data_IF_262348181381
#
_entry.id   IF_262348181381
#
_cell.length_a   1.000
_cell.length_b   1.000
_cell.length_c   1.000
_cell.angle_alpha   90.00
_cell.angle_beta   90.00
_cell.angle_gamma   90.00
#
_symmetry.space_group_name_H-M   'P 1'
#
loop_
_entity.id
_entity.type
_entity.pdbx_description
1 polymer ?
#
# COMPACT_ATOMS: atom_id res chain seq x y z
N UNK A 1 -43.55 -57.29 28.50
CA UNK A 1 -43.19 -56.91 26.77
C UNK A 1 -42.93 -55.09 26.77
N UNK A 2 -43.91 -54.23 27.51
CA UNK A 2 -43.65 -52.86 27.63
C UNK A 2 -42.69 -52.30 27.97
N UNK A 3 -41.75 -52.89 29.14
CA UNK A 3 -40.85 -51.68 29.37
C UNK A 3 -39.62 -51.97 29.22
N UNK A 4 -39.23 -53.37 28.01
CA UNK A 4 -37.99 -53.08 26.82
C UNK A 4 -37.93 -51.75 26.11
N UNK A 5 -39.28 -51.59 25.68
CA UNK A 5 -39.24 -50.55 24.61
C UNK A 5 -39.25 -49.29 24.91
N UNK A 6 -39.88 -48.87 26.17
CA UNK A 6 -39.06 -47.30 26.93
C UNK A 6 -37.96 -47.30 27.42
N UNK A 7 -37.17 -48.17 27.51
CA UNK A 7 -35.76 -47.42 27.78
C UNK A 7 -34.90 -47.71 26.37
N UNK A 8 -34.65 -48.24 25.00
CA UNK A 8 -34.34 -48.28 23.79
C UNK A 8 -35.21 -46.36 23.21
N UNK A 9 -36.27 -46.47 23.58
CA UNK A 9 -36.62 -44.58 23.00
C UNK A 9 -35.74 -43.74 23.68
N UNK A 10 -35.29 -43.90 25.24
CA UNK A 10 -34.94 -42.49 25.87
C UNK A 10 -33.12 -42.79 25.33
N UNK A 11 -32.67 -43.48 25.19
CA UNK A 11 -30.84 -43.62 24.71
C UNK A 11 -31.11 -43.36 23.98
N UNK A 12 -31.73 -43.19 22.74
CA UNK A 12 -31.43 -42.96 21.31
C UNK A 12 -32.05 -41.59 21.21
N UNK A 13 -32.64 -40.91 22.27
CA UNK A 13 -32.84 -39.06 22.13
C UNK A 13 -31.38 -39.06 22.93
N UNK A 14 -31.28 -39.31 23.83
CA UNK A 14 -29.76 -38.98 24.18
C UNK A 14 -28.33 -38.69 23.68
N UNK A 15 -28.38 -40.18 22.65
CA UNK A 15 -27.41 -40.49 21.60
C UNK A 15 -27.43 -38.80 20.43
N UNK A 16 -28.97 -38.99 20.49
CA UNK A 16 -28.98 -37.79 19.21
C UNK A 16 -29.05 -36.03 19.68
N UNK A 17 -29.07 -35.54 21.36
CA UNK A 17 -28.45 -34.69 21.97
C UNK A 17 -27.42 -34.73 22.08
N UNK A 18 -26.50 -35.54 22.34
CA UNK A 18 -25.28 -35.72 22.25
C UNK A 18 -24.78 -35.48 21.01
N UNK A 19 -25.06 -36.27 20.05
CA UNK A 19 -24.36 -36.02 18.66
C UNK A 19 -24.31 -33.90 18.43
N UNK A 20 -25.66 -33.79 18.56
CA UNK A 20 -26.26 -32.86 18.13
C UNK A 20 -25.21 -31.58 18.87
N UNK A 21 -25.05 -32.00 20.26
CA UNK A 21 -24.22 -30.83 21.25
C UNK A 21 -22.89 -30.75 20.50
N UNK A 22 -22.33 -32.24 19.97
CA UNK A 22 -20.80 -32.27 19.66
C UNK A 22 -20.67 -31.54 18.42
N UNK A 23 -22.05 -31.59 17.77
CA UNK A 23 -21.70 -31.15 15.94
C UNK A 23 -21.96 -29.32 16.63
N UNK A 24 -22.81 -28.57 17.09
CA UNK A 24 -22.61 -27.11 17.52
C UNK A 24 -20.95 -26.82 17.83
N UNK A 25 -20.14 -27.82 18.54
CA UNK A 25 -19.20 -27.67 19.52
C UNK A 25 -18.07 -27.44 18.31
N UNK A 26 -18.61 -28.75 16.68
CA UNK A 26 -17.23 -28.33 16.06
C UNK A 26 -17.37 -27.56 14.80
N UNK A 27 -18.85 -27.00 14.84
CA UNK A 27 -19.20 -25.55 13.67
C UNK A 27 -18.66 -24.37 14.74
N UNK A 28 -18.66 -24.22 15.87
CA UNK A 28 -17.97 -23.05 16.54
C UNK A 28 -16.35 -22.92 16.67
N UNK A 29 -15.75 -24.39 16.76
CA UNK A 29 -14.36 -24.21 16.92
C UNK A 29 -13.76 -23.80 15.19
N UNK A 30 -14.80 -24.46 14.32
CA UNK A 30 -14.01 -24.22 12.70
C UNK A 30 -14.50 -22.56 12.31
N UNK A 31 -15.28 -22.11 12.94
CA UNK A 31 -16.01 -20.53 12.87
C UNK A 31 -14.89 -19.72 13.18
N UNK A 32 -14.23 -19.98 14.58
CA UNK A 32 -13.11 -19.04 15.57
C UNK A 32 -11.74 -19.36 15.19
N UNK A 33 -11.48 -20.30 14.15
CA UNK A 33 -10.94 -20.95 13.45
C UNK A 33 -10.32 -20.27 12.17
N UNK A 34 -11.07 -19.99 11.22
CA UNK A 34 -11.60 -18.98 9.75
C UNK A 34 -11.18 -18.09 10.68
N UNK A 35 -11.50 -17.39 11.31
CA UNK A 35 -11.56 -15.93 11.60
C UNK A 35 -10.36 -15.79 12.21
N UNK A 36 -9.87 -16.39 13.26
CA UNK A 36 -8.09 -16.00 13.63
C UNK A 36 -7.59 -16.38 12.12
N UNK A 37 -7.93 -16.84 11.53
CA UNK A 37 -6.79 -17.72 9.99
C UNK A 37 -7.20 -15.90 9.52
N UNK A 38 -8.22 -15.68 9.50
CA UNK A 38 -8.48 -14.20 8.08
C UNK A 38 -8.07 -12.85 9.21
N UNK A 39 -7.79 -12.86 10.67
CA UNK A 39 -7.89 -11.76 11.04
C UNK A 39 -5.64 -12.11 10.99
N UNK A 40 -5.21 -12.88 11.21
CA UNK A 40 -4.16 -13.46 10.56
C UNK A 40 -3.33 -13.05 9.18
N UNK A 41 -4.22 -13.23 7.85
CA UNK A 41 -3.73 -12.66 7.06
C UNK A 41 -4.24 -11.23 6.82
N UNK A 42 -4.96 -11.18 7.14
CA UNK A 42 -5.42 -9.08 7.54
C UNK A 42 -3.32 -8.32 7.92
N UNK A 43 -3.07 -9.01 9.03
CA UNK A 43 -2.22 -8.57 9.81
C UNK A 43 -0.92 -8.74 9.12
N UNK A 44 -0.59 -9.36 8.55
CA UNK A 44 0.52 -10.29 7.52
C UNK A 44 0.16 -8.80 6.23
N UNK A 45 -1.00 -8.60 5.78
CA UNK A 45 -0.97 -7.50 5.10
C UNK A 45 0.09 -6.50 4.61
N UNK A 46 0.93 -6.35 3.51
CA UNK A 46 1.93 -5.26 3.70
C UNK A 46 0.86 -4.12 2.76
N UNK A 47 1.00 -2.64 3.36
CA UNK A 47 -0.22 -1.77 2.64
C UNK A 47 1.29 -0.70 2.49
N UNK A 48 0.57 -0.01 1.47
CA UNK A 48 1.19 1.92 1.46
C UNK A 48 0.55 2.96 2.02
N UNK A 49 1.71 3.42 2.55
CA UNK A 49 1.08 4.70 2.91
C UNK A 49 0.97 5.85 1.56
N UNK A 50 -0.24 6.44 1.93
CA UNK A 50 -1.18 7.13 0.73
C UNK A 50 -0.03 8.56 0.70
N UNK A 51 0.47 9.04 1.52
CA UNK A 51 1.44 10.19 1.56
C UNK A 51 2.65 10.02 0.94
N UNK A 52 3.47 9.09 1.86
CA UNK A 52 4.93 8.88 1.04
C UNK A 52 5.10 7.91 0.53
N UNK A 53 4.19 7.17 0.35
CA UNK A 53 4.56 5.56 -0.29
C UNK A 53 5.04 4.64 0.23
N UNK A 54 5.58 4.62 1.34
CA UNK A 54 6.24 4.14 2.71
C UNK A 54 5.43 2.38 2.80
N UNK A 55 5.97 1.64 2.52
CA UNK A 55 5.20 0.47 2.67
C UNK A 55 5.68 -0.72 3.73
N UNK A 56 4.71 -0.94 4.64
CA UNK A 56 4.65 -1.69 6.07
C UNK A 56 3.50 -2.31 6.16
N UNK A 57 3.21 -3.38 7.64
CA UNK A 57 2.61 -4.03 7.46
C UNK A 57 1.15 -3.21 8.12
N UNK A 58 -0.16 -3.39 7.65
CA UNK A 58 -1.28 -3.12 7.57
C UNK A 58 -1.72 -2.25 9.25
N UNK A 59 -0.94 -3.71 10.41
CA UNK A 59 -1.39 -3.48 11.37
C UNK A 59 -0.27 -2.12 12.12
N UNK A 60 0.45 -1.65 11.74
CA UNK A 60 1.64 -0.71 11.93
C UNK A 60 1.22 0.66 11.57
N UNK A 61 0.44 0.59 10.45
CA UNK A 61 -0.51 1.71 10.41
C UNK A 61 -1.33 2.35 11.36
N UNK A 62 -0.53 4.02 11.81
CA UNK A 62 -1.36 4.45 12.54
C UNK A 62 -2.60 5.52 12.21
N UNK A 63 -2.89 5.10 10.90
CA UNK A 63 -3.96 5.86 10.49
C UNK A 63 -4.34 5.20 9.26
N UNK A 64 -5.99 5.18 9.24
CA UNK A 64 -6.75 4.93 7.66
C UNK A 64 -7.63 6.03 7.30
N UNK A 65 -8.16 6.11 6.26
CA UNK A 65 -9.42 6.89 5.89
C UNK A 65 -9.78 6.23 4.25
N UNK A 66 -10.88 6.72 3.81
CA UNK A 66 -11.48 6.16 2.93
C UNK A 66 -11.42 7.43 1.55
N UNK A 67 -10.99 6.74 0.48
CA UNK A 67 -10.89 7.92 -0.25
C UNK A 67 -12.53 7.85 -1.50
N UNK A 68 -12.74 8.64 -2.38
CA UNK A 68 -13.52 9.23 -2.63
C UNK A 68 -14.54 7.75 -3.51
N UNK A 69 -13.80 6.77 -3.67
CA UNK A 69 -14.09 5.42 -4.26
C UNK A 69 -14.41 4.75 -2.99
N UNK A 70 -14.21 4.41 -1.93
CA UNK A 70 -14.59 3.89 -0.97
C UNK A 70 -13.56 3.01 -0.73
N UNK A 71 -11.98 2.88 -1.50
CA UNK A 71 -10.99 2.55 -0.94
C UNK A 71 -10.30 2.66 0.11
N UNK A 72 -9.99 1.88 0.95
CA UNK A 72 -8.83 2.33 2.03
C UNK A 72 -7.52 2.39 2.12
N UNK A 73 -7.18 3.56 2.70
CA UNK A 73 -5.83 4.49 2.09
C UNK A 73 -5.44 4.28 3.73
N UNK A 74 -4.32 4.09 3.58
CA UNK A 74 -3.47 3.80 4.94
C UNK A 74 -1.96 5.04 5.14
N UNK A 75 -1.66 5.83 6.31
CA UNK A 75 -0.65 6.46 6.92
C UNK A 75 0.08 5.79 8.26
N UNK A 76 1.25 6.17 7.51
CA UNK A 76 1.92 6.07 8.51
C UNK A 76 2.28 6.57 9.88
N UNK A 77 1.28 8.08 9.97
CA UNK A 77 1.02 8.88 10.78
C UNK A 77 -0.42 9.60 10.59
N UNK A 78 -1.16 9.57 11.73
CA UNK A 78 -1.95 10.86 11.95
C UNK A 78 -2.46 12.17 11.02
N UNK A 79 -0.94 12.65 11.66
CA UNK A 79 -0.96 14.03 10.74
C UNK A 79 -0.60 14.15 9.31
N UNK A 80 -0.01 12.93 8.97
CA UNK A 80 -0.17 12.89 7.43
C UNK A 80 -1.06 12.56 6.82
N UNK A 81 -1.83 11.68 7.24
CA UNK A 81 -3.18 11.29 7.10
C UNK A 81 -4.53 13.00 6.82
N UNK A 82 -4.26 13.76 7.57
CA UNK A 82 -5.17 14.75 7.96
C UNK A 82 -4.20 15.87 7.19
N UNK A 83 -3.01 15.95 6.80
CA UNK A 83 -2.50 16.82 5.46
C UNK A 83 -3.30 15.95 4.14
N UNK A 84 -2.84 14.55 3.66
CA UNK A 84 -3.28 14.35 2.76
C UNK A 84 -4.44 14.62 2.88
N UNK A 85 -5.74 14.73 3.55
CA UNK A 85 -7.35 14.56 3.74
C UNK A 85 -7.59 16.42 2.85
N UNK A 86 -6.67 17.06 3.27
CA UNK A 86 -6.69 18.33 2.71
C UNK A 86 -6.71 19.00 1.47
N UNK A 87 -5.57 18.08 0.68
CA UNK A 87 -4.82 18.27 -0.29
C UNK A 87 -4.18 16.82 -0.62
N UNK A 88 -5.19 16.03 -1.51
CA UNK A 88 -4.78 14.53 -2.01
C UNK A 88 -3.84 14.49 -2.95
N UNK A 89 -4.80 15.38 -3.79
CA UNK A 89 -4.04 15.79 -4.97
C UNK A 89 -2.48 15.96 -5.05
N UNK A 90 -2.20 16.77 -4.19
CA UNK A 90 -0.64 17.25 -3.93
C UNK A 90 -0.03 16.25 -3.65
N UNK A 91 -0.25 14.99 -2.56
CA UNK A 91 0.71 14.14 -2.56
C UNK A 91 0.55 12.84 -3.16
N UNK A 92 -0.16 12.69 -3.96
CA UNK A 92 -0.44 11.43 -4.27
C UNK A 92 -1.59 11.50 -5.99
N UNK A 93 -0.37 11.14 -7.13
CA UNK A 93 -1.71 10.99 -8.28
C UNK A 93 -0.94 9.53 -9.22
N UNK A 94 -2.29 9.42 -9.00
CA UNK A 94 -2.87 8.06 -10.09
C UNK A 94 -3.61 7.72 -11.14
N UNK A 95 -2.56 7.06 -12.03
CA UNK A 95 -3.50 6.98 -13.56
C UNK A 95 -2.28 5.78 -13.89
N UNK A 96 -2.97 4.97 -14.76
CA UNK A 96 -2.87 3.73 -15.39
C UNK A 96 -2.44 4.71 -17.12
N UNK A 97 -1.41 3.40 -17.09
CA UNK A 97 -0.58 3.22 -18.64
C UNK A 97 -0.80 2.14 -19.14
N UNK A 98 -1.35 1.33 -19.79
CA UNK A 98 -2.20 0.00 -20.29
C UNK A 98 -2.85 -0.48 -19.20
N UNK A 99 -1.81 -1.56 -18.97
CA UNK A 99 -2.68 -2.07 -17.89
C UNK A 99 -1.37 -2.13 -16.13
N UNK A 100 -0.80 -0.64 -16.42
CA UNK A 100 0.07 -0.49 -14.96
C UNK A 100 -0.40 1.03 -14.58
N UNK A 101 -0.94 0.31 -13.49
CA UNK A 101 -0.83 1.61 -12.46
C UNK A 101 0.17 1.93 -11.58
N UNK A 102 0.37 3.61 -12.38
CA UNK A 102 1.07 4.52 -11.61
C UNK A 102 0.67 5.31 -10.58
N UNK A 103 1.20 4.95 -9.32
CA UNK A 103 1.04 5.76 -7.96
C UNK A 103 2.42 6.56 -7.67
N UNK A 104 1.86 8.14 -7.87
CA UNK A 104 3.30 8.92 -8.05
C UNK A 104 3.33 9.38 -6.67
N UNK A 105 4.13 9.63 -5.39
CA UNK A 105 3.84 10.80 -4.30
C UNK A 105 4.81 11.67 -5.01
N UNK A 106 4.34 12.94 -4.39
CA UNK A 106 5.16 14.06 -4.54
C UNK A 106 5.51 14.92 -2.73
N UNK A 107 6.41 14.99 -2.25
CA UNK A 107 6.62 15.66 -1.06
C UNK A 107 7.46 16.87 -1.57
N UNK A 108 7.52 17.68 -0.33
CA UNK A 108 8.38 18.53 -0.11
C UNK A 108 9.51 17.76 0.63
N UNK A 109 10.94 18.32 0.11
CA UNK A 109 12.16 17.61 1.16
C UNK A 109 11.68 17.98 2.47
N UNK A 110 11.07 19.10 3.02
CA UNK A 110 10.26 18.99 4.85
C UNK A 110 9.89 17.62 5.29
N UNK A 111 8.52 17.63 4.03
CA UNK A 111 7.71 16.72 4.36
C UNK A 111 8.12 14.85 4.31
N UNK A 112 9.32 15.06 3.34
CA UNK A 112 9.84 13.72 3.46
C UNK A 112 10.63 13.29 4.11
N UNK A 113 11.69 14.29 4.81
CA UNK A 113 12.34 14.36 6.03
C UNK A 113 11.66 14.19 7.17
N UNK A 114 10.24 15.05 7.67
CA UNK A 114 9.26 14.79 8.69
C UNK A 114 9.19 13.13 8.75
N UNK A 115 8.88 12.31 7.46
CA UNK A 115 8.09 11.48 7.33
C UNK A 115 9.37 10.04 7.19
N UNK A 116 10.32 10.42 6.79
CA UNK A 116 11.58 9.27 7.30
C UNK A 116 11.81 9.83 9.00
N UNK A 117 11.54 10.77 9.46
CA UNK A 117 12.23 11.02 11.19
C UNK A 117 10.98 10.21 11.93
N UNK A 118 9.74 10.41 11.42
CA UNK A 118 8.75 10.05 12.01
C UNK A 118 8.81 8.80 12.49
N UNK A 119 9.28 8.06 11.50
CA UNK A 119 9.87 6.18 11.24
C UNK A 119 11.17 6.03 12.07
N UNK A 120 12.10 7.07 12.44
CA UNK A 120 13.34 6.58 13.24
C UNK A 120 14.45 6.44 11.73
N UNK A 121 14.34 6.48 10.74
CA UNK A 121 15.16 6.72 9.95
C UNK A 121 16.23 7.56 9.58
N UNK A 122 16.15 9.43 10.28
CA UNK A 122 16.92 9.85 10.29
C UNK A 122 18.21 9.83 10.35
N UNK A 123 18.80 8.31 11.08
CA UNK A 123 20.60 8.66 11.00
C UNK A 123 20.93 7.73 9.49
N UNK A 124 20.03 7.60 8.42
CA UNK A 124 20.24 6.92 7.31
C UNK A 124 19.71 8.44 6.19
N UNK A 125 19.51 9.22 6.60
CA UNK A 125 19.27 10.35 5.71
C UNK A 125 20.01 10.34 4.53
N UNK A 126 19.63 10.64 2.86
CA UNK A 126 20.86 10.87 1.99
C UNK A 126 21.06 12.49 1.94
N UNK A 127 22.21 13.06 1.71
CA UNK A 127 23.01 13.80 1.87
C UNK A 127 21.69 14.42 0.54
N UNK A 128 21.56 15.62 0.89
CA UNK A 128 20.62 16.54 0.11
C UNK A 128 21.19 17.74 -0.56
N UNK A 129 21.52 17.67 -2.10
CA UNK A 129 21.38 18.61 -2.58
C UNK A 129 20.77 20.05 -2.65
N UNK A 130 21.16 20.77 -1.98
CA UNK A 130 20.39 22.48 -1.08
C UNK A 130 19.64 22.40 -2.17
N UNK A 131 19.84 22.72 -3.66
CA UNK A 131 19.26 22.76 -4.75
C UNK A 131 17.26 21.91 -5.43
N UNK A 132 17.42 20.62 -4.41
CA UNK A 132 16.53 20.23 -4.52
C UNK A 132 14.96 20.28 -3.46
N UNK A 133 13.98 20.21 -4.35
CA UNK A 133 13.22 20.83 -3.02
C UNK A 133 12.26 19.81 -2.95
N UNK A 134 11.62 19.16 -3.30
CA UNK A 134 10.64 17.97 -3.83
C UNK A 134 11.54 16.50 -3.76
N UNK A 135 10.98 15.45 -3.00
CA UNK A 135 10.80 13.63 -3.14
C UNK A 135 9.83 13.31 -4.14
N UNK A 136 10.28 12.93 -5.02
CA UNK A 136 9.27 12.33 -6.16
C UNK A 136 9.31 10.88 -6.38
N UNK A 137 8.21 10.37 -5.42
CA UNK A 137 8.57 8.72 -5.21
C UNK A 137 7.73 8.31 -6.29
N UNK A 138 7.41 7.03 -7.42
CA UNK A 138 6.70 6.21 -7.80
C UNK A 138 6.69 4.60 -7.63
N UNK A 139 5.60 4.12 -7.33
CA UNK A 139 5.41 2.51 -7.49
C UNK A 139 4.29 2.04 -8.70
N UNK A 140 4.54 1.34 -9.30
CA UNK A 140 3.78 0.68 -10.22
C UNK A 140 3.30 -0.45 -9.88
N UNK A 141 1.77 -0.93 -10.44
CA UNK A 141 1.09 -1.89 -10.09
C UNK A 141 0.69 -2.52 -11.55
N UNK A 142 0.77 -3.95 -11.78
CA UNK A 142 0.31 -4.52 -12.59
C UNK A 142 -0.99 -4.40 -12.57
N UNK A 143 -2.04 -3.75 -12.79
CA UNK A 143 -4.36 -4.07 -12.42
C UNK A 143 -4.69 -5.59 -12.74
N UNK A 144 -3.68 -6.00 -13.42
CA UNK A 144 -4.51 -7.77 -13.31
C UNK A 144 -3.91 -8.45 -12.58
N UNK A 145 -2.33 -8.81 -11.73
CA UNK A 145 -2.90 -9.63 -10.75
C UNK A 145 -2.38 -8.44 -9.85
N UNK A 146 -2.36 -7.01 -9.73
CA UNK A 146 -2.40 -6.40 -8.24
C UNK A 146 -0.37 -6.45 -7.97
N UNK A 147 0.18 -6.96 -8.49
CA UNK A 147 1.64 -7.60 -8.00
C UNK A 147 1.98 -6.18 -8.38
N UNK A 148 3.22 -5.54 -7.53
CA UNK A 148 4.77 -4.86 -7.81
C UNK A 148 5.28 -5.18 -9.20
N UNK A 149 5.37 -3.92 -10.26
CA UNK A 149 6.59 -3.98 -11.22
C UNK A 149 7.54 -3.48 -10.82
N UNK A 150 8.91 -4.45 -10.78
CA UNK A 150 10.14 -3.93 -10.96
C UNK A 150 10.76 -3.95 -12.10
N UNK A 151 11.95 -3.58 -12.29
CA UNK A 151 12.81 -3.88 -13.16
C UNK A 151 12.43 -2.80 -14.39
N UNK A 152 11.44 -1.78 -14.30
CA UNK A 152 11.04 -0.70 -15.36
C UNK A 152 12.25 0.47 -15.61
N UNK A 153 12.52 0.83 -16.65
CA UNK A 153 12.82 2.43 -16.12
C UNK A 153 11.58 3.43 -16.06
N UNK A 154 11.80 3.88 -15.33
CA UNK A 154 10.98 5.00 -14.70
C UNK A 154 11.29 6.55 -15.23
N UNK A 155 11.05 7.16 -15.85
CA UNK A 155 11.58 8.23 -16.38
C UNK A 155 10.47 10.08 -15.74
N UNK A 156 10.95 10.67 -15.00
CA UNK A 156 10.12 11.90 -15.05
C UNK A 156 10.54 13.11 -15.80
N UNK A 157 10.10 13.56 -16.31
CA UNK A 157 9.76 15.13 -17.29
C UNK A 157 9.11 15.78 -16.36
N UNK A 158 10.03 17.05 -15.93
CA UNK A 158 8.88 18.11 -14.72
C UNK A 158 9.16 19.05 -15.81
N UNK A 159 8.16 19.86 -16.33
CA UNK A 159 8.15 21.26 -17.11
C UNK A 159 7.92 22.05 -15.80
N UNK A 160 8.15 23.54 -15.62
CA UNK A 160 8.06 24.53 -14.77
C UNK A 160 7.26 25.41 -15.42
N UNK A 161 6.38 25.81 -14.45
CA UNK A 161 5.48 27.03 -15.25
C UNK A 161 6.10 28.15 -16.07
N UNK A 162 7.11 28.58 -16.60
CA UNK A 162 7.92 29.16 -17.26
C UNK A 162 8.53 28.58 -18.67
N UNK A 163 8.15 26.84 -18.53
CA UNK A 163 8.78 26.06 -19.88
C UNK A 163 10.25 25.65 -19.48
N UNK A 164 11.17 25.19 -18.77
CA UNK A 164 12.17 24.68 -18.16
C UNK A 164 11.69 23.08 -17.81
N UNK A 165 12.82 22.43 -18.56
CA UNK A 165 12.29 21.29 -18.33
C UNK A 165 13.65 20.59 -17.48
N UNK A 166 12.99 20.09 -16.37
CA UNK A 166 13.68 18.60 -15.96
C UNK A 166 14.03 17.38 -16.15
N UNK A 167 14.44 16.74 -17.02
CA UNK A 167 14.05 15.24 -17.33
C UNK A 167 15.40 14.46 -16.50
N UNK A 168 14.75 12.94 -15.81
CA UNK A 168 15.90 12.33 -14.48
C UNK A 168 14.91 11.15 -14.70
N UNK A 169 15.58 10.26 -14.64
CA UNK A 169 15.21 8.59 -14.50
C UNK A 169 15.26 8.22 -12.78
N UNK A 170 14.47 7.71 -12.30
CA UNK A 170 14.27 7.39 -11.20
C UNK A 170 15.13 6.03 -10.80
N UNK A 171 15.79 6.61 -9.28
CA UNK A 171 16.39 4.67 -8.99
C UNK A 171 15.68 4.14 -8.61
N UNK A 172 15.37 2.59 -7.99
CA UNK A 172 15.02 1.89 -7.51
C UNK A 172 15.18 1.41 -6.18
N UNK A 173 14.70 1.79 -5.48
CA UNK A 173 15.05 2.18 -3.97
C UNK A 173 13.77 0.49 -3.48
N UNK A 174 15.23 -0.64 -3.12
CA UNK A 174 14.79 -1.65 -3.05
C UNK A 174 14.04 -2.26 -1.78
N UNK A 175 14.32 -1.59 -0.65
CA UNK A 175 13.87 -1.08 0.54
C UNK A 175 13.07 -1.06 0.85
N UNK A 176 12.60 0.00 -0.05
CA UNK A 176 11.00 0.46 0.06
C UNK A 176 9.99 -0.04 -1.11
N UNK A 177 10.56 -0.74 -2.16
CA UNK A 177 10.01 -1.58 -3.37
C UNK A 177 9.47 -0.21 -4.21
N UNK A 178 10.17 1.45 -4.29
CA UNK A 178 9.70 1.93 -5.63
C UNK A 178 10.77 2.64 -5.91
N UNK A 179 10.37 3.79 -6.81
CA UNK A 179 11.21 4.34 -7.81
C UNK A 179 11.11 5.86 -7.24
N UNK A 180 12.81 6.44 -6.86
CA UNK A 180 12.89 7.88 -6.52
C UNK A 180 13.88 8.67 -6.77
N UNK A 181 13.75 9.89 -7.09
CA UNK A 181 14.49 11.10 -7.20
C UNK A 181 13.72 12.27 -6.58
N UNK A 182 14.80 13.44 -6.36
CA UNK A 182 14.98 14.48 -6.06
C UNK A 182 14.59 15.63 -6.94
N UNK A 183 13.69 16.70 -6.70
CA UNK A 183 13.51 18.17 -8.44
C UNK A 183 13.30 18.95 -7.39
N UNK A 184 13.64 20.35 -8.34
CA UNK A 184 13.79 21.51 -7.74
C UNK A 184 12.76 21.99 -8.53
N UNK A 185 11.54 22.50 -7.55
CA UNK A 185 10.35 23.57 -7.57
C UNK A 185 10.96 24.81 -7.25
N UNK A 186 11.40 25.36 -7.92
CA UNK A 186 11.61 26.52 -7.41
C UNK A 186 10.69 28.29 -7.84
N UNK A 187 9.84 27.38 -8.57
CA UNK A 187 8.73 28.58 -9.14
C UNK A 187 7.48 28.35 -8.61
N UNK A 188 6.47 29.81 -8.48
CA UNK A 188 5.35 29.22 -8.22
C UNK A 188 4.41 29.00 -9.15
N UNK A 189 3.83 28.03 -9.44
CA UNK A 189 2.85 28.02 -10.62
C UNK A 189 2.33 26.53 -10.58
N UNK A 190 1.78 26.18 -12.12
CA UNK A 190 1.44 24.88 -12.63
C UNK A 190 2.74 24.61 -13.30
N UNK A 191 3.11 22.80 -12.99
CA UNK A 191 4.33 22.60 -13.09
C UNK A 191 3.56 20.99 -13.99
N UNK A 192 4.00 20.73 -15.46
CA UNK A 192 3.52 19.26 -15.88
C UNK A 192 4.91 18.39 -15.95
N UNK A 193 3.74 17.29 -15.55
CA UNK A 193 4.80 16.12 -15.12
C UNK A 193 4.18 15.00 -15.90
N UNK A 194 5.45 14.68 -16.70
CA UNK A 194 5.10 13.49 -17.59
C UNK A 194 5.71 12.42 -17.26
N UNK A 195 5.58 11.07 -17.16
CA UNK A 195 5.96 9.69 -16.58
C UNK A 195 6.07 8.55 -17.90
N UNK A 196 7.49 8.18 -18.09
CA UNK A 196 7.91 7.85 -19.06
C UNK A 196 8.66 6.43 -18.60
N UNK A 197 7.54 5.42 -19.16
CA UNK A 197 8.03 3.67 -18.62
C UNK A 197 8.51 3.21 -19.85
N UNK A 198 9.82 2.94 -19.36
CA UNK A 198 10.75 2.10 -20.43
C UNK A 198 10.71 0.39 -20.12
N UNK A 199 10.32 -0.33 -21.04
CA UNK A 199 10.84 -1.50 -20.87
C UNK A 199 11.63 -2.15 -20.69
N UNK A 200 11.69 -3.24 -19.55
CA UNK A 200 13.66 -3.25 -19.49
C UNK A 200 14.29 -3.89 -20.86
N UNK A 201 15.83 -3.00 -20.22
CA UNK A 201 16.91 -3.00 -21.52
C UNK A 201 17.29 -4.85 -21.74
N UNK A 202 17.30 -5.08 -22.87
CA UNK A 202 17.57 -5.81 -23.56
C UNK A 202 18.68 -5.89 -24.30
N UNK A 203 19.45 -6.37 -23.36
CA UNK A 203 20.71 -6.65 -24.49
C UNK A 203 20.43 -7.97 -25.54
N UNK A 204 20.65 -7.42 -26.48
CA UNK A 204 20.85 -7.97 -28.18
C UNK A 204 21.97 -8.44 -28.64
N UNK A 205 22.33 -9.98 -28.38
CA UNK A 205 23.47 -10.63 -28.63
C UNK A 205 23.32 -11.22 -30.35
N UNK A 206 24.08 -10.44 -31.19
CA UNK A 206 23.86 -11.44 -32.60
C UNK A 206 24.73 -12.41 -32.50
#
# INVERSE_FOLDING_TARGET
MKTKFAILATTTIIIAALAFIFYQGVQAQHGMEMQKEQAQKEDEKIVRCAFDGMQMKASMMKATMKDKKGKTLYFCTKEQMEKFKKEPDKYLRQFTIGNVQVNLNILTMKDYMDAMKAMGMDKHMPQMEHSNTHHISAYLIDERSGELIKDVGVQIELTTPDGEVQKKLLKFIDMMNYYADDFSFLKSGKYNIKVLLEAAKFDYTI
#
